data_IF_797901864079
#
_entry.id   IF_797901864079
#
_cell.length_a   1.000
_cell.length_b   1.000
_cell.length_c   1.000
_cell.angle_alpha   90.00
_cell.angle_beta   90.00
_cell.angle_gamma   90.00
#
_symmetry.space_group_name_H-M   'P 1'
#
loop_
_entity.id
_entity.type
_entity.pdbx_description
1 polymer ?
#
# COMPACT_ATOMS: atom_id res chain seq x y z
N UNK A 1 11.87 -11.77 21.36
CA UNK A 1 12.94 -11.42 20.54
C UNK A 1 12.82 -12.81 19.64
N UNK A 2 12.35 -12.41 18.52
CA UNK A 2 12.28 -13.71 17.22
C UNK A 2 13.40 -13.62 16.66
N UNK A 3 14.42 -15.06 16.33
CA UNK A 3 15.54 -15.20 15.54
C UNK A 3 14.77 -16.14 13.93
N UNK A 4 15.17 -15.61 12.88
CA UNK A 4 15.38 -16.47 11.70
C UNK A 4 16.51 -16.82 11.04
N UNK A 5 16.76 -17.78 11.11
CA UNK A 5 18.33 -18.19 10.85
C UNK A 5 18.14 -19.37 10.11
N UNK A 6 19.66 -20.00 9.97
CA UNK A 6 19.70 -20.94 8.61
C UNK A 6 19.49 -21.19 7.75
N UNK A 7 19.50 -19.66 7.11
CA UNK A 7 19.17 -19.43 5.63
C UNK A 7 20.21 -18.54 4.89
N UNK A 8 19.78 -18.86 3.46
CA UNK A 8 20.90 -18.19 2.71
C UNK A 8 19.99 -16.23 2.53
N UNK A 9 20.70 -15.67 3.36
CA UNK A 9 20.05 -13.84 3.70
C UNK A 9 20.47 -13.90 2.05
N UNK A 10 19.37 -12.48 1.80
CA UNK A 10 19.79 -11.22 0.80
C UNK A 10 19.25 -9.99 1.65
N UNK A 11 20.55 -9.40 1.65
CA UNK A 11 20.38 -8.26 2.69
C UNK A 11 20.48 -6.99 2.10
N UNK A 12 20.54 -6.79 0.28
CA UNK A 12 20.36 -5.78 -0.41
C UNK A 12 20.92 -4.21 0.53
N UNK A 13 22.37 -4.78 1.19
CA UNK A 13 23.25 -3.94 2.06
C UNK A 13 24.18 -4.29 0.59
N UNK A 14 25.12 -2.90 0.17
CA UNK A 14 25.91 -2.94 -0.76
C UNK A 14 27.40 -3.25 -0.27
N UNK A 15 27.56 -3.40 0.69
CA UNK A 15 29.09 -4.29 1.85
C UNK A 15 28.53 -5.55 1.55
N UNK A 16 27.76 -6.07 1.76
CA UNK A 16 27.55 -7.37 2.22
C UNK A 16 26.29 -7.90 1.92
N UNK A 17 25.86 -8.03 0.38
CA UNK A 17 24.58 -8.20 -0.04
C UNK A 17 24.05 -9.49 0.24
N UNK A 18 24.92 -10.40 0.44
CA UNK A 18 24.74 -12.23 0.50
C UNK A 18 25.54 -12.65 1.50
N UNK A 19 24.72 -13.63 3.05
CA UNK A 19 25.15 -14.12 3.88
C UNK A 19 24.57 -15.76 3.65
N UNK A 20 25.32 -16.70 3.34
CA UNK A 20 25.44 -18.06 2.87
C UNK A 20 24.37 -18.72 4.23
N UNK A 21 24.67 -18.47 5.41
CA UNK A 21 24.00 -18.97 6.70
C UNK A 21 23.93 -17.76 7.97
N UNK A 22 22.73 -17.38 6.83
CA UNK A 22 22.31 -15.82 7.29
C UNK A 22 20.79 -15.81 8.25
N UNK A 23 21.09 -15.26 9.48
CA UNK A 23 20.22 -15.23 9.88
C UNK A 23 19.37 -13.36 10.55
N UNK A 24 18.41 -13.19 10.79
CA UNK A 24 17.98 -11.62 10.88
C UNK A 24 17.38 -12.15 13.07
N UNK A 25 17.41 -11.01 13.85
CA UNK A 25 16.66 -11.01 14.86
C UNK A 25 15.80 -9.89 15.00
N UNK A 26 14.49 -9.98 15.61
CA UNK A 26 13.44 -8.79 15.54
C UNK A 26 13.19 -9.11 17.01
N UNK A 27 12.96 -7.74 17.69
CA UNK A 27 12.10 -7.31 18.21
C UNK A 27 10.86 -6.50 18.34
N UNK A 28 10.05 -6.99 18.19
CA UNK A 28 8.36 -7.00 18.11
C UNK A 28 8.38 -6.91 16.26
N UNK A 29 8.33 -5.78 16.19
CA UNK A 29 8.32 -5.30 14.72
C UNK A 29 9.79 -4.52 14.02
N UNK A 30 10.53 -4.83 14.85
CA UNK A 30 12.10 -4.15 14.27
C UNK A 30 12.88 -4.87 14.26
N UNK A 31 13.95 -5.20 13.04
CA UNK A 31 15.28 -6.00 12.66
C UNK A 31 16.19 -5.25 13.81
N UNK A 32 16.63 -5.84 14.46
CA UNK A 32 17.64 -5.06 15.77
C UNK A 32 18.84 -5.72 15.11
N UNK A 33 19.14 -6.68 14.68
CA UNK A 33 20.28 -7.28 13.87
C UNK A 33 20.40 -8.29 13.02
N UNK A 34 20.85 -8.28 12.03
CA UNK A 34 21.22 -8.58 10.76
C UNK A 34 22.98 -9.59 10.98
N UNK A 35 23.38 -10.77 10.30
CA UNK A 35 24.60 -11.26 10.40
C UNK A 35 24.37 -12.82 10.40
N UNK A 36 25.83 -13.64 10.48
CA UNK A 36 25.96 -14.98 10.62
C UNK A 36 24.84 -15.27 11.48
N UNK A 37 24.29 -16.71 11.22
CA UNK A 37 23.25 -17.17 12.34
C UNK A 37 24.03 -17.66 13.51
N UNK A 38 25.53 -17.63 13.57
CA UNK A 38 26.02 -18.11 14.80
C UNK A 38 26.09 -16.63 15.50
N UNK A 39 26.54 -15.42 14.92
CA UNK A 39 26.58 -14.32 15.34
C UNK A 39 25.23 -13.40 16.02
N UNK A 40 24.11 -14.00 15.35
CA UNK A 40 22.79 -13.49 15.89
C UNK A 40 22.41 -14.26 17.13
N UNK A 41 22.85 -15.73 17.21
CA UNK A 41 22.48 -17.02 18.04
C UNK A 41 23.36 -16.57 19.59
N UNK A 42 24.63 -15.84 19.09
CA UNK A 42 25.34 -15.57 20.13
C UNK A 42 25.29 -14.32 21.07
N UNK A 43 24.04 -13.45 19.95
CA UNK A 43 23.83 -12.18 20.44
C UNK A 43 22.43 -12.43 21.70
N UNK A 44 21.76 -13.16 20.60
CA UNK A 44 20.78 -13.33 21.74
C UNK A 44 20.04 -14.78 22.06
N UNK A 45 20.76 -15.41 22.68
CA UNK A 45 20.64 -16.65 22.75
C UNK A 45 19.05 -16.86 23.65
N UNK A 46 18.90 -16.45 23.94
CA UNK A 46 17.25 -16.66 24.66
C UNK A 46 15.72 -16.41 24.08
N UNK A 47 16.82 -15.77 22.87
CA UNK A 47 15.49 -15.74 21.22
C UNK A 47 15.33 -16.97 20.72
N UNK A 48 13.93 -16.74 20.74
CA UNK A 48 13.08 -18.09 19.93
C UNK A 48 13.44 -18.20 18.69
N UNK A 49 13.86 -18.94 18.47
CA UNK A 49 14.59 -19.48 16.69
C UNK A 49 13.79 -19.87 15.73
N UNK A 50 13.43 -19.32 14.99
CA UNK A 50 12.77 -20.24 13.90
C UNK A 50 14.21 -20.85 12.94
N UNK A 51 14.15 -21.92 12.65
CA UNK A 51 14.89 -22.62 11.01
C UNK A 51 14.41 -22.69 9.86
N UNK A 52 15.17 -22.00 9.13
CA UNK A 52 15.11 -21.46 7.74
C UNK A 52 15.20 -22.50 7.03
N UNK A 53 15.81 -23.61 7.53
CA UNK A 53 16.56 -24.72 6.71
C UNK A 53 17.36 -24.69 5.35
N UNK A 54 18.13 -24.05 5.25
CA UNK A 54 18.51 -23.58 4.20
C UNK A 54 17.10 -22.32 3.02
N UNK A 55 16.30 -21.78 3.51
CA UNK A 55 15.51 -21.44 2.86
C UNK A 55 16.38 -20.26 2.16
N UNK A 56 15.31 -19.20 1.32
CA UNK A 56 16.01 -17.89 1.44
C UNK A 56 15.43 -16.77 2.45
N UNK A 57 16.03 -15.94 3.44
CA UNK A 57 15.74 -14.97 4.01
C UNK A 57 15.80 -13.84 3.07
N UNK A 58 14.82 -12.52 2.94
CA UNK A 58 15.73 -11.90 2.44
C UNK A 58 14.21 -10.44 2.85
N UNK A 59 14.78 -9.10 2.40
CA UNK A 59 13.06 -8.19 2.16
C UNK A 59 11.94 -9.00 1.60
N UNK A 60 10.54 -8.71 2.26
CA UNK A 60 9.38 -8.75 1.46
C UNK A 60 9.28 -7.89 0.21
N UNK A 61 8.27 -8.31 -0.14
CA UNK A 61 7.88 -7.40 -1.15
C UNK A 61 7.07 -6.81 -1.12
N UNK A 62 7.07 -5.12 -1.58
CA UNK A 62 5.80 -4.02 -1.59
C UNK A 62 5.55 -3.95 -3.23
N UNK A 63 3.80 -4.20 -2.74
CA UNK A 63 2.81 -4.18 -3.80
C UNK A 63 2.51 -2.57 -3.59
N UNK A 64 3.33 -1.50 -4.95
CA UNK A 64 3.16 -0.13 -4.79
C UNK A 64 2.18 0.54 -5.81
N UNK A 65 0.90 -0.98 -5.97
CA UNK A 65 -0.03 -0.42 -7.20
C UNK A 65 -1.30 -1.63 -6.69
N UNK A 66 -2.27 -1.32 -6.13
CA UNK A 66 -2.76 -2.43 -5.21
C UNK A 66 -3.95 -1.30 -5.84
N UNK A 67 -5.69 -1.92 -6.15
CA UNK A 67 -7.24 -1.09 -6.13
C UNK A 67 -7.73 -2.47 -5.26
N UNK A 68 -7.71 -2.21 -3.96
CA UNK A 68 -8.62 -2.96 -2.85
C UNK A 68 -10.09 -3.30 -3.21
N UNK A 69 -10.58 -1.93 -3.60
CA UNK A 69 -12.08 -2.56 -4.03
C UNK A 69 -12.34 -3.63 -4.93
N UNK A 70 -11.17 -3.97 -6.00
CA UNK A 70 -11.58 -4.48 -6.55
C UNK A 70 -11.42 -6.51 -6.45
N UNK A 71 -11.08 -7.01 -5.15
CA UNK A 71 -10.54 -8.47 -5.09
C UNK A 71 -12.04 -8.82 -4.69
N UNK A 72 -13.41 -8.35 -4.99
CA UNK A 72 -14.49 -8.99 -5.57
C UNK A 72 -14.49 -9.21 -6.94
N UNK A 73 -14.12 -8.74 -7.39
CA UNK A 73 -14.16 -8.94 -8.98
C UNK A 73 -13.71 -10.28 -9.49
N UNK A 74 -13.25 -10.80 -8.91
CA UNK A 74 -12.09 -12.13 -9.13
C UNK A 74 -13.46 -13.53 -8.84
N UNK A 75 -13.74 -13.42 -10.42
CA UNK A 75 -14.63 -14.63 -10.76
C UNK A 75 -16.02 -14.17 -10.91
N UNK A 76 -16.35 -12.83 -10.83
CA UNK A 76 -17.43 -11.94 -11.05
C UNK A 76 -17.91 -12.23 -12.80
N UNK A 77 -19.04 -12.71 -13.08
CA UNK A 77 -19.72 -12.54 -14.38
C UNK A 77 -20.44 -11.74 -14.51
N UNK A 78 -20.84 -10.35 -15.43
CA UNK A 78 -21.46 -9.47 -15.42
C UNK A 78 -22.55 -9.90 -16.35
N UNK A 79 -24.15 -10.22 -16.49
CA UNK A 79 -24.60 -10.33 -17.17
C UNK A 79 -24.76 -9.54 -18.05
N UNK A 80 -25.03 -9.76 -19.94
CA UNK A 80 -24.78 -8.66 -20.83
C UNK A 80 -24.00 -8.18 -20.64
N UNK A 81 -22.49 -7.97 -20.45
CA UNK A 81 -21.11 -7.27 -19.97
C UNK A 81 -20.18 -7.51 -21.53
N UNK A 82 -20.12 -6.56 -22.36
CA UNK A 82 -19.48 -6.79 -23.29
C UNK A 82 -18.98 -6.07 -23.95
N UNK A 83 -17.57 -5.06 -23.39
CA UNK A 83 -17.18 -3.95 -23.21
C UNK A 83 -16.25 -4.42 -24.87
N UNK A 84 -15.75 -2.97 -25.31
CA UNK A 84 -15.60 -2.86 -26.47
C UNK A 84 -13.86 -2.08 -26.61
N UNK A 85 -14.04 -1.55 -25.18
CA UNK A 85 -13.05 -0.53 -25.32
C UNK A 85 -12.77 -0.22 -23.54
N UNK A 86 -11.40 0.23 -23.10
CA UNK A 86 -10.84 0.60 -22.02
C UNK A 86 -12.14 1.18 -21.08
N UNK A 87 -12.98 2.47 -21.52
CA UNK A 87 -14.09 3.18 -20.79
C UNK A 87 -15.01 1.78 -20.92
N UNK A 88 -15.03 1.52 -21.72
CA UNK A 88 -16.44 0.15 -21.59
C UNK A 88 -15.82 -0.46 -19.71
N UNK A 89 -14.83 -1.29 -19.85
CA UNK A 89 -14.82 -2.13 -18.57
C UNK A 89 -14.86 -0.99 -17.45
N UNK A 90 -14.29 0.51 -17.52
CA UNK A 90 -14.65 1.19 -15.89
C UNK A 90 -15.90 1.43 -15.78
N UNK A 91 -16.70 1.93 -16.73
CA UNK A 91 -17.99 2.01 -16.26
C UNK A 91 -18.99 0.80 -16.06
N UNK A 92 -18.79 -0.73 -16.74
CA UNK A 92 -19.30 -1.41 -16.49
C UNK A 92 -19.34 -2.72 -15.43
N UNK A 93 -18.04 -2.50 -15.33
CA UNK A 93 -17.24 -2.95 -14.00
C UNK A 93 -16.75 -2.84 -13.05
N UNK A 94 -15.77 -1.53 -13.26
CA UNK A 94 -14.84 -0.88 -12.07
C UNK A 94 -15.88 0.03 -11.08
N UNK A 95 -16.67 1.12 -11.67
CA UNK A 95 -17.26 2.29 -11.44
C UNK A 95 -18.54 1.34 -10.79
N UNK A 96 -18.90 0.05 -11.66
CA UNK A 96 -20.41 -0.31 -10.91
C UNK A 96 -20.35 -1.33 -9.73
N UNK A 97 -19.06 -1.90 -9.27
CA UNK A 97 -18.31 -2.35 -8.31
C UNK A 97 -18.44 -1.40 -7.32
N UNK A 98 -17.62 -0.39 -7.30
CA UNK A 98 -17.32 0.34 -6.28
C UNK A 98 -18.46 1.31 -5.76
N UNK A 99 -19.27 1.70 -6.96
CA UNK A 99 -20.66 2.13 -6.71
C UNK A 99 -21.93 1.83 -5.60
N UNK A 100 -21.34 0.45 -5.30
CA UNK A 100 -22.60 -0.34 -4.57
C UNK A 100 -21.80 -0.99 -3.35
N UNK A 101 -20.17 -0.79 -3.16
CA UNK A 101 -19.27 -0.98 -1.85
C UNK A 101 -19.99 -0.09 -0.57
N UNK A 102 -20.15 -1.26 0.73
CA UNK A 102 -20.85 -0.60 1.72
C UNK A 102 -19.11 -0.62 2.50
N UNK A 103 -19.22 0.34 3.78
CA UNK A 103 -17.85 -0.05 4.11
C UNK A 103 -17.32 -0.87 4.75
N UNK A 104 -18.61 -1.87 4.97
CA UNK A 104 -17.99 -3.58 5.69
C UNK A 104 -17.64 -4.19 4.56
N UNK A 105 -18.09 -4.35 3.30
CA UNK A 105 -17.25 -4.89 2.05
C UNK A 105 -16.25 -3.92 1.49
N UNK A 106 -15.76 -3.09 1.60
CA UNK A 106 -14.51 -2.19 1.70
C UNK A 106 -13.79 -2.95 2.79
N UNK A 107 -13.88 -2.93 3.88
CA UNK A 107 -13.22 -3.75 5.33
C UNK A 107 -12.87 -5.28 4.72
N UNK A 108 -14.05 -6.10 4.12
CA UNK A 108 -13.65 -7.19 3.59
C UNK A 108 -12.83 -7.60 2.34
N UNK A 109 -13.29 -6.52 1.25
CA UNK A 109 -11.98 -6.61 0.74
C UNK A 109 -10.70 -5.92 0.83
N UNK A 110 -10.19 -5.56 1.69
CA UNK A 110 -9.32 -5.50 1.86
C UNK A 110 -8.40 -6.43 3.07
N UNK A 111 -9.03 -7.23 3.74
CA UNK A 111 -8.93 -8.74 4.43
C UNK A 111 -8.93 -9.74 3.26
N UNK A 112 -9.51 -9.79 2.55
CA UNK A 112 -8.90 -10.51 1.50
C UNK A 112 -7.47 -10.02 0.81
N UNK A 113 -7.63 -9.17 0.33
CA UNK A 113 -6.07 -8.79 -0.58
C UNK A 113 -4.92 -8.30 0.25
N UNK A 114 -5.11 -8.15 1.37
CA UNK A 114 -4.10 -8.51 2.53
C UNK A 114 -3.53 -9.79 2.88
N UNK A 115 -4.76 -10.95 3.11
CA UNK A 115 -4.41 -12.31 2.84
C UNK A 115 -3.26 -12.81 2.19
N UNK A 116 -3.89 -12.44 1.16
CA UNK A 116 -3.38 -13.16 -0.53
C UNK A 116 -1.96 -12.51 -0.15
N UNK A 117 -1.98 -11.04 0.07
CA UNK A 117 -0.54 -10.86 -0.16
C UNK A 117 0.77 -10.75 1.16
N UNK A 118 -0.29 -11.55 2.22
CA UNK A 118 0.70 -11.99 3.48
C UNK A 118 1.36 -13.33 2.86
N UNK A 119 0.61 -14.38 2.26
CA UNK A 119 0.97 -15.44 1.61
C UNK A 119 1.43 -15.29 0.56
N UNK A 120 1.77 -14.44 -0.20
CA UNK A 120 2.66 -14.14 -1.10
C UNK A 120 3.99 -13.14 -0.78
N UNK A 121 4.11 -12.90 0.56
CA UNK A 121 5.64 -12.50 1.23
C UNK A 121 5.29 -11.08 0.75
N UNK A 122 4.15 -10.51 0.17
CA UNK A 122 4.38 -8.78 0.51
C UNK A 122 3.41 -8.41 1.72
N UNK A 123 4.62 -7.12 2.29
CA UNK A 123 4.26 -6.74 3.78
C UNK A 123 3.89 -5.51 3.75
N UNK A 124 3.81 -4.67 2.65
CA UNK A 124 3.68 -3.40 2.09
C UNK A 124 2.89 -3.30 1.11
N UNK A 125 1.61 -2.73 1.46
CA UNK A 125 0.31 -2.25 -0.03
C UNK A 125 0.30 -0.48 0.38
N UNK A 126 0.26 -0.05 -1.44
CA UNK A 126 0.08 1.21 -1.77
C UNK A 126 -1.58 1.07 -2.67
N UNK A 127 -2.32 1.53 -1.71
CA UNK A 127 -3.78 1.45 -2.31
C UNK A 127 -3.83 2.71 -2.88
N UNK A 128 -5.11 2.63 -3.99
CA UNK A 128 -5.48 3.65 -4.36
C UNK A 128 -6.77 3.03 -4.60
N UNK A 129 -7.78 3.30 -3.70
CA UNK A 129 -8.80 3.15 -3.43
C UNK A 129 -10.03 3.65 -4.16
N UNK A 130 -10.86 3.14 -4.63
CA UNK A 130 -12.58 3.78 -4.74
C UNK A 130 -13.89 3.12 -4.40
N UNK A 131 -14.48 4.01 -3.63
CA UNK A 131 -15.82 3.51 -3.23
C UNK A 131 -16.82 4.10 -2.93
N UNK A 132 -17.56 4.74 -4.47
CA UNK A 132 -18.65 5.81 -4.60
C UNK A 132 -19.82 5.59 -3.97
N UNK A 133 -20.30 4.43 -3.54
CA UNK A 133 -21.36 4.53 -2.42
C UNK A 133 -21.12 4.96 -1.38
N UNK A 134 -19.93 4.36 -0.66
CA UNK A 134 -19.90 5.04 0.50
C UNK A 134 -18.41 5.59 0.90
N UNK A 135 -17.96 6.61 0.61
CA UNK A 135 -16.71 7.59 0.36
C UNK A 135 -16.12 7.60 1.82
N UNK A 136 -16.64 8.43 2.91
CA UNK A 136 -16.23 8.93 4.09
C UNK A 136 -16.36 7.60 4.71
N UNK A 137 -14.89 7.47 5.35
CA UNK A 137 -14.75 6.59 6.11
C UNK A 137 -14.15 5.03 6.09
N UNK A 138 -14.31 5.19 4.43
CA UNK A 138 -13.46 3.93 3.62
C UNK A 138 -12.02 3.66 3.79
N UNK A 139 -11.32 4.69 3.75
CA UNK A 139 -9.91 4.73 4.16
C UNK A 139 -9.70 4.00 5.50
N UNK A 140 -10.81 4.29 6.65
CA UNK A 140 -10.27 3.73 7.90
C UNK A 140 -10.96 2.63 8.09
N UNK A 141 -11.68 2.07 7.19
CA UNK A 141 -12.44 0.99 7.18
C UNK A 141 -11.24 -0.14 6.81
N UNK A 142 -10.32 0.43 5.30
CA UNK A 142 -9.30 -0.94 4.78
C UNK A 142 -8.15 -0.60 6.25
N UNK A 143 -7.64 0.60 6.80
CA UNK A 143 -6.84 1.07 7.59
C UNK A 143 -7.23 -0.65 8.98
N UNK A 144 -8.32 -0.73 9.33
CA UNK A 144 -9.01 -1.54 10.04
C UNK A 144 -8.13 -2.95 10.23
N UNK A 145 -8.70 -3.65 8.48
CA UNK A 145 -8.29 -4.65 8.33
C UNK A 145 -6.59 -4.67 8.52
N UNK A 146 -5.51 -3.53 7.83
CA UNK A 146 -4.53 -3.75 7.71
C UNK A 146 -3.86 -3.83 9.38
N UNK A 147 -4.37 -2.97 10.41
CA UNK A 147 -3.96 -3.25 11.48
C UNK A 147 -4.32 -4.89 11.93
N UNK A 148 -5.99 -5.22 11.85
CA UNK A 148 -5.57 -6.77 12.31
C UNK A 148 -4.63 -7.48 12.02
N UNK A 149 -4.51 -7.57 10.60
CA UNK A 149 -3.47 -8.43 9.62
C UNK A 149 -2.17 -8.52 10.20
N UNK A 150 -1.79 -7.03 10.73
CA UNK A 150 -0.55 -6.79 10.94
C UNK A 150 0.40 -6.25 9.43
N UNK A 151 -0.31 -5.69 8.45
CA UNK A 151 0.20 -5.89 7.07
C UNK A 151 0.20 -3.95 6.89
N UNK A 152 1.69 -3.52 6.56
CA UNK A 152 1.84 -2.05 6.50
C UNK A 152 0.72 -1.12 4.93
N UNK A 153 0.10 -0.17 5.36
CA UNK A 153 -0.11 0.11 4.25
C UNK A 153 -0.30 1.39 4.00
N UNK A 154 -0.17 2.07 2.95
CA UNK A 154 0.01 3.68 2.00
C UNK A 154 -1.58 3.64 1.62
N UNK A 155 -2.50 4.19 1.92
CA UNK A 155 -3.49 4.89 1.41
C UNK A 155 -3.91 6.03 0.81
N UNK A 156 -4.98 5.72 -0.29
CA UNK A 156 -5.34 7.22 -1.04
C UNK A 156 -6.64 6.76 -1.42
N UNK A 157 -7.64 7.31 -1.60
CA UNK A 157 -9.07 7.73 -2.25
C UNK A 157 -8.87 7.97 -3.31
N UNK A 158 -9.66 7.67 -4.67
CA UNK A 158 -9.74 7.75 -5.87
C UNK A 158 -10.35 9.35 -5.88
N UNK A 159 -10.10 10.42 -6.14
CA UNK A 159 -10.25 11.65 -6.43
C UNK A 159 -10.73 11.54 -8.03
N UNK A 160 -12.33 12.34 -8.78
CA UNK A 160 -12.93 12.10 -9.37
C UNK A 160 -14.14 12.59 -9.36
N UNK A 161 -14.07 13.30 -10.69
CA UNK A 161 -15.80 14.05 -11.21
C UNK A 161 -16.73 13.64 -11.71
N UNK A 162 -16.45 12.34 -11.86
CA UNK A 162 -17.89 10.74 -12.42
C UNK A 162 -18.75 10.65 -11.80
N UNK A 163 -19.13 10.97 -10.46
CA UNK A 163 -20.22 10.97 -10.38
C UNK A 163 -20.76 12.45 -9.80
N UNK A 164 -20.42 13.59 -10.27
CA UNK A 164 -20.61 14.91 -9.60
C UNK A 164 -19.99 15.61 -8.87
N UNK A 165 -20.05 16.70 -8.82
CA UNK A 165 -19.02 17.31 -7.58
C UNK A 165 -19.18 17.63 -6.14
N UNK A 166 -20.65 16.91 -5.89
CA UNK A 166 -20.80 16.57 -4.76
C UNK A 166 -20.11 15.47 -4.40
N UNK A 167 -20.03 14.38 -4.80
CA UNK A 167 -18.75 13.14 -4.62
C UNK A 167 -17.22 13.37 -4.88
N UNK A 168 -17.12 14.53 -5.88
CA UNK A 168 -15.37 14.95 -5.82
C UNK A 168 -15.34 15.43 -4.75
N UNK A 169 -15.83 16.47 -3.86
CA UNK A 169 -15.71 17.02 -2.88
C UNK A 169 -15.60 15.79 -1.32
N UNK A 170 -16.72 15.24 -1.27
CA UNK A 170 -16.58 13.83 0.15
C UNK A 170 -15.10 13.27 -0.63
N UNK A 171 -14.95 12.97 -2.14
CA UNK A 171 -13.60 12.07 -2.05
C UNK A 171 -12.01 13.50 -1.50
N UNK A 172 -12.09 14.01 -1.89
CA UNK A 172 -10.85 14.94 -1.49
C UNK A 172 -11.17 15.29 0.22
N UNK A 173 -12.30 15.33 0.73
CA UNK A 173 -12.13 15.50 2.19
C UNK A 173 -11.90 13.62 2.73
N UNK A 174 -11.87 12.90 2.06
CA UNK A 174 -11.12 11.77 2.53
C UNK A 174 -10.05 11.48 2.38
N UNK A 175 -9.58 12.37 1.34
CA UNK A 175 -8.08 11.81 1.36
C UNK A 175 -7.32 12.94 2.75
N UNK A 176 -8.15 13.91 2.75
CA UNK A 176 -7.76 15.44 3.51
C UNK A 176 -7.63 15.03 5.09
N UNK A 177 -8.76 14.03 5.37
CA UNK A 177 -8.84 13.39 6.71
C UNK A 177 -8.56 12.31 7.08
N UNK A 178 -8.08 11.44 6.19
CA UNK A 178 -6.86 10.20 6.67
C UNK A 178 -5.83 10.75 6.19
N UNK A 179 -5.18 11.37 5.63
CA UNK A 179 -4.01 12.09 5.45
C UNK A 179 -3.59 12.40 7.02
N UNK A 180 -4.52 13.93 7.48
CA UNK A 180 -4.07 14.45 8.78
C UNK A 180 -4.22 12.73 9.85
N UNK A 181 -4.91 11.88 10.36
CA UNK A 181 -5.37 10.86 10.80
C UNK A 181 -3.58 10.07 10.60
N UNK A 182 -3.36 9.76 9.33
CA UNK A 182 -2.41 8.88 9.40
C UNK A 182 -0.80 10.03 9.59
N UNK A 183 -0.81 11.03 9.80
CA UNK A 183 0.35 11.87 10.02
C UNK A 183 0.46 11.90 11.72
N UNK A 184 -0.66 11.33 12.06
CA UNK A 184 -0.99 11.87 13.47
C UNK A 184 -0.42 10.05 13.96
N UNK A 185 -0.30 9.45 13.61
CA UNK A 185 -0.29 7.94 13.67
C UNK A 185 1.22 7.45 13.90
N UNK A 186 1.77 7.18 15.23
CA UNK A 186 2.89 6.76 15.62
C UNK A 186 3.60 5.19 15.20
N UNK A 187 2.41 4.87 15.08
CA UNK A 187 2.84 3.39 14.42
C UNK A 187 3.76 2.56 13.40
N UNK A 188 4.39 3.62 12.67
CA UNK A 188 4.55 3.13 10.73
C UNK A 188 4.17 1.97 10.19
N UNK A 189 3.21 1.78 10.57
CA UNK A 189 2.20 0.61 10.14
C UNK A 189 0.81 1.45 9.03
N UNK A 190 0.73 2.76 8.72
CA UNK A 190 -0.13 3.28 8.59
C UNK A 190 0.39 4.76 7.63
N UNK A 191 0.31 5.14 6.37
CA UNK A 191 0.59 5.91 5.74
C UNK A 191 -0.36 6.43 4.93
N UNK A 192 -0.38 7.97 4.68
CA UNK A 192 -1.40 7.97 3.68
C UNK A 192 -0.75 9.38 2.16
N UNK A 193 -1.42 9.26 1.17
CA UNK A 193 -1.57 10.04 -0.06
C UNK A 193 -2.60 10.62 -0.84
N UNK A 194 -2.44 11.46 -1.19
CA UNK A 194 -3.54 11.96 -2.15
C UNK A 194 -3.66 11.42 -3.44
N UNK A 195 -4.76 10.50 -3.59
CA UNK A 195 -4.91 10.02 -4.80
C UNK A 195 -5.87 10.32 -5.88
N UNK A 196 -5.53 10.35 -6.97
CA UNK A 196 -5.71 11.22 -7.93
C UNK A 196 -6.63 9.92 -9.42
N UNK A 197 -7.88 10.29 -10.29
CA UNK A 197 -7.83 8.99 -10.86
C UNK A 197 -7.18 9.22 -12.41
N UNK A 198 -7.79 10.38 -12.63
CA UNK A 198 -6.84 10.83 -14.15
C UNK A 198 -7.54 12.57 -15.06
N UNK A 199 -6.25 12.80 -15.93
CA UNK A 199 -6.35 13.58 -16.17
C UNK A 199 -8.25 14.19 -16.98
N UNK A 200 -8.52 13.28 -17.28
CA UNK A 200 -9.48 13.33 -18.22
C UNK A 200 -11.02 13.40 -17.57
N UNK A 201 -10.86 12.99 -16.02
CA UNK A 201 -11.85 12.75 -14.63
C UNK A 201 -11.64 13.87 -13.97
N UNK A 202 -10.97 14.86 -14.10
CA UNK A 202 -10.81 15.82 -13.29
C UNK A 202 -10.64 17.21 -13.22
N UNK A 203 -11.83 17.88 -13.07
CA UNK A 203 -12.16 19.42 -13.68
C UNK A 203 -11.06 20.58 -13.11
N UNK A 204 -10.97 21.63 -12.97
CA UNK A 204 -9.98 22.90 -12.99
C UNK A 204 -10.62 23.19 -11.02
N UNK A 205 -12.06 22.62 -11.46
CA UNK A 205 -12.46 23.36 -9.55
C UNK A 205 -11.91 21.91 -9.09
N UNK A 206 -12.21 20.84 -9.49
CA UNK A 206 -11.66 19.87 -8.43
C UNK A 206 -9.90 19.73 -7.99
N UNK A 207 -9.37 20.11 -8.88
CA UNK A 207 -7.92 20.70 -8.99
C UNK A 207 -7.11 21.72 -8.23
N UNK A 208 -8.71 22.70 -7.96
CA UNK A 208 -8.03 23.71 -7.57
C UNK A 208 -8.52 23.55 -5.68
N UNK A 209 -9.66 22.86 -5.59
CA UNK A 209 -9.80 22.82 -4.47
C UNK A 209 -8.71 21.52 -4.14
N UNK A 210 -8.15 20.86 -4.67
CA UNK A 210 -6.88 19.80 -3.77
C UNK A 210 -5.99 20.47 -3.43
N UNK A 211 -5.55 21.76 -4.08
CA UNK A 211 -4.68 22.06 -3.73
C UNK A 211 -4.99 23.09 -2.48
N UNK A 212 -5.91 23.92 -3.27
CA UNK A 212 -6.67 24.76 -1.60
C UNK A 212 -6.18 23.64 0.55
N UNK A 213 -6.82 22.91 -0.10
CA UNK A 213 -7.03 21.58 1.44
C UNK A 213 -5.62 20.88 1.34
N UNK A 214 -4.75 21.14 0.58
CA UNK A 214 -3.66 19.93 0.47
C UNK A 214 -2.43 19.84 1.99
N UNK A 215 -2.21 18.89 2.53
CA UNK A 215 -1.62 18.86 3.69
C UNK A 215 -0.40 19.16 3.15
N UNK A 216 0.50 19.63 4.04
CA UNK A 216 2.05 19.70 3.88
C UNK A 216 2.59 18.23 3.90
N UNK A 217 3.42 18.67 3.01
CA UNK A 217 4.79 16.77 3.18
C UNK A 217 3.96 16.01 2.54
N UNK A 218 3.12 15.57 1.71
CA UNK A 218 2.10 14.67 1.30
C UNK A 218 2.20 14.71 -0.45
N UNK A 219 2.41 13.81 -0.84
CA UNK A 219 2.69 13.32 -2.51
C UNK A 219 1.69 13.21 -2.44
N UNK A 220 1.44 12.81 -4.30
CA UNK A 220 -0.03 12.43 -4.97
C UNK A 220 0.18 11.05 -5.15
N UNK A 221 -0.96 10.61 -5.34
CA UNK A 221 -0.28 8.90 -5.90
C UNK A 221 -1.91 9.47 -7.52
N UNK A 222 -1.20 9.30 -8.87
CA UNK A 222 -1.80 9.13 -9.73
C UNK A 222 -2.14 7.74 -10.58
N UNK A 223 -3.01 7.61 -10.76
CA UNK A 223 -3.99 6.31 -11.30
C UNK A 223 -3.96 6.65 -13.28
N UNK A 224 -2.51 7.07 -13.63
CA UNK A 224 -3.19 7.71 -14.93
C UNK A 224 -2.73 6.86 -15.83
N UNK A 225 -4.10 6.40 -16.87
CA UNK A 225 -4.02 5.25 -17.90
C UNK A 225 -4.42 7.10 -18.70
N UNK A 226 -3.44 7.02 -19.63
CA UNK A 226 -3.95 7.92 -21.10
C UNK A 226 -4.30 6.96 -22.28
N UNK A 227 -4.97 7.47 -23.10
CA UNK A 227 -5.96 6.70 -23.95
C UNK A 227 -5.05 6.63 -25.05
N UNK A 228 -4.07 6.54 -25.22
CA UNK A 228 -3.65 6.19 -26.34
C UNK A 228 -1.62 5.99 -26.65
N UNK A 229 -1.47 6.05 -25.19
CA UNK A 229 0.00 5.35 -24.66
C UNK A 229 0.05 4.46 -23.53
N UNK A 230 0.79 3.37 -23.63
CA UNK A 230 0.59 2.43 -22.83
C UNK A 230 2.46 2.92 -22.25
N UNK A 231 1.86 4.09 -21.11
CA UNK A 231 3.37 4.61 -20.43
C UNK A 231 3.46 3.20 -19.52
N UNK A 232 4.43 2.80 -19.68
CA UNK A 232 5.58 1.79 -19.09
C UNK A 232 5.54 2.28 -17.42
N UNK A 233 5.46 2.00 -16.39
CA UNK A 233 4.92 2.62 -14.97
C UNK A 233 6.35 3.12 -14.37
N UNK A 234 6.71 3.72 -15.16
CA UNK A 234 7.90 5.21 -14.92
C UNK A 234 6.99 5.70 -13.08
N UNK A 235 5.88 6.15 -13.09
CA UNK A 235 5.04 6.81 -11.99
C UNK A 235 5.60 6.00 -10.53
N UNK A 236 5.94 4.94 -10.85
CA UNK A 236 6.38 3.98 -9.57
C UNK A 236 7.20 4.44 -9.07
N UNK A 237 8.37 4.65 -10.00
CA UNK A 237 9.86 5.05 -9.81
C UNK A 237 9.93 6.55 -9.51
N UNK A 238 9.55 7.37 -10.12
CA UNK A 238 9.28 8.11 -9.34
C UNK A 238 8.53 8.75 -8.16
N UNK A 239 7.60 8.13 -7.55
CA UNK A 239 7.21 8.06 -6.61
C UNK A 239 8.59 7.36 -5.37
N UNK A 240 8.57 6.51 -6.14
CA UNK A 240 9.47 5.76 -4.70
C UNK A 240 10.85 6.69 -4.54
N UNK A 241 11.10 7.78 -5.46
CA UNK A 241 12.30 8.40 -5.20
C UNK A 241 11.68 9.94 -4.50
N UNK A 242 10.54 10.26 -4.49
CA UNK A 242 10.12 11.04 -3.90
C UNK A 242 9.58 11.14 -2.35
N UNK A 243 8.74 9.63 -2.03
CA UNK A 243 9.44 8.69 -1.03
C UNK A 243 10.20 9.02 -0.09
N UNK A 244 11.55 7.93 -0.80
CA UNK A 244 12.70 8.05 -0.42
C UNK A 244 13.22 9.36 0.07
N UNK A 245 13.02 11.07 -0.86
CA UNK A 245 13.35 12.11 -0.04
C UNK A 245 12.53 12.61 0.88
N UNK A 246 11.33 12.11 1.02
CA UNK A 246 10.43 12.79 2.62
C UNK A 246 10.81 11.94 3.68
N UNK A 247 10.87 10.65 3.22
CA UNK A 247 11.74 9.77 4.51
C UNK A 247 12.95 10.40 4.91
N UNK A 248 13.93 10.87 4.18
CA UNK A 248 14.98 11.57 4.58
C UNK A 248 14.92 12.77 5.13
N UNK A 249 13.77 13.60 5.28
CA UNK A 249 13.78 14.99 5.51
C UNK A 249 13.31 14.91 7.14
N UNK A 250 12.61 13.60 7.33
CA UNK A 250 12.26 13.38 8.90
C UNK A 250 13.64 12.85 9.60
N UNK A 251 14.93 13.40 9.88
CA UNK A 251 16.16 13.19 10.32
C UNK A 251 15.68 11.90 11.91
N UNK A 252 14.58 11.84 12.11
CA UNK A 252 14.72 10.91 13.04
C UNK A 252 13.90 9.34 12.81
N UNK A 253 12.91 9.31 11.36
CA UNK A 253 12.37 8.13 10.95
C UNK A 253 13.73 7.13 10.66
N UNK A 254 14.54 6.54 11.32
CA UNK A 254 14.89 5.15 10.23
C UNK A 254 13.77 4.27 9.90
N UNK A 255 13.54 4.73 8.14
CA UNK A 255 12.87 3.46 7.65
C UNK A 255 13.43 2.52 7.62
N UNK A 256 13.68 1.76 8.58
CA UNK A 256 14.18 0.15 8.24
C UNK A 256 13.17 -0.57 7.25
N UNK A 257 13.05 -1.03 6.71
CA UNK A 257 12.46 -2.14 5.71
C UNK A 257 12.79 -3.43 6.35
N UNK A 258 11.69 -3.50 7.16
CA UNK A 258 11.24 -4.79 8.02
C UNK A 258 10.35 -5.79 7.63
N UNK A 259 10.61 -6.52 7.32
CA UNK A 259 10.02 -7.73 6.50
C UNK A 259 10.19 -8.56 7.23
N UNK A 260 9.17 -9.53 7.13
CA UNK A 260 9.07 -10.60 7.83
C UNK A 260 8.44 -11.87 7.12
N UNK A 261 8.73 -13.33 6.73
CA UNK A 261 8.17 -13.92 6.10
C UNK A 261 7.96 -15.19 7.31
#
# INVERSE_FOLDING_TARGET
MLIIGNGRMITRDASNAFIENGAVAMDGNTIVMVGTTDEVKKAYPDGEFVDARGGVIMPAFINTHEHIYSSFARGLSIKGYNPKGFLDILDGQWWTIDRHLTLEQTRLSAMATYIDSIRNGVTTVFDHHASFGHIIGSLSAIESAAKELGVRTCLCYEISDRDGMDKSRESVMENVNFIKHALADDSDMIAAMRGMHASFTISDETMELCNDLKPEGVGYLLSSITVDEVVSCSCAVSLFLHFSKLINRRKDIKFQFKTII
#
